data_IF_130221431735
#
_entry.id   IF_130221431735
#
_cell.length_a   1.000
_cell.length_b   1.000
_cell.length_c   1.000
_cell.angle_alpha   90.00
_cell.angle_beta   90.00
_cell.angle_gamma   90.00
#
_symmetry.space_group_name_H-M   'P 1'
#
loop_
_entity.id
_entity.type
_entity.pdbx_description
1 polymer ?
#
# COMPACT_ATOMS: atom_id res chain seq x y z
N UNK A 1 9.96 5.42 -17.03
CA UNK A 1 8.61 5.03 -16.79
C UNK A 1 7.80 6.28 -16.13
N UNK A 2 6.65 6.68 -16.56
CA UNK A 2 5.96 7.55 -16.33
C UNK A 2 4.72 6.31 -14.86
N UNK A 3 5.21 6.46 -13.61
CA UNK A 3 4.00 6.43 -12.76
C UNK A 3 2.37 6.36 -13.19
N UNK A 4 1.63 5.74 -13.09
CA UNK A 4 0.52 6.03 -12.95
C UNK A 4 0.10 6.95 -12.17
N UNK A 5 -0.03 8.52 -11.86
CA UNK A 5 -0.06 9.39 -11.44
C UNK A 5 -1.28 9.52 -10.10
N UNK A 6 -2.17 8.53 -11.04
CA UNK A 6 -3.56 8.07 -10.04
C UNK A 6 -3.59 7.47 -8.99
N UNK A 7 -2.08 5.96 -8.86
CA UNK A 7 -2.29 5.83 -7.83
C UNK A 7 -1.37 6.55 -6.86
N UNK A 8 -2.13 7.16 -5.92
CA UNK A 8 -1.40 7.57 -4.97
C UNK A 8 -1.89 7.18 -3.32
N UNK A 9 -0.72 6.05 -3.62
CA UNK A 9 -0.44 5.57 -2.32
C UNK A 9 -0.03 6.24 -0.63
N UNK A 10 -1.05 7.11 0.16
CA UNK A 10 -0.50 7.67 1.64
C UNK A 10 0.52 6.77 2.43
N UNK A 11 1.28 7.38 2.69
CA UNK A 11 2.28 6.85 3.48
C UNK A 11 1.40 6.88 5.13
N UNK A 12 2.50 6.22 6.32
CA UNK A 12 1.76 5.59 7.05
C UNK A 12 1.86 6.95 7.87
N UNK A 13 0.90 7.64 8.91
CA UNK A 13 0.94 8.43 9.90
C UNK A 13 0.43 7.78 11.02
N UNK A 14 0.77 8.46 12.36
CA UNK A 14 0.39 8.10 13.99
C UNK A 14 -0.40 8.87 14.24
N UNK A 15 -1.01 10.42 13.46
CA UNK A 15 -2.30 11.18 13.68
C UNK A 15 -3.56 10.79 13.26
N UNK A 16 -4.51 11.44 13.73
CA UNK A 16 -6.05 11.01 13.18
C UNK A 16 -6.12 10.76 12.15
N UNK A 17 -5.50 10.59 10.83
CA UNK A 17 -5.48 10.28 9.68
C UNK A 17 -5.19 9.01 9.63
N UNK A 18 -4.50 8.46 10.22
CA UNK A 18 -3.75 6.89 10.58
C UNK A 18 -4.76 5.96 10.15
N UNK A 19 -5.82 5.99 10.85
CA UNK A 19 -6.78 4.74 10.47
C UNK A 19 -7.54 4.60 8.47
N UNK A 20 -7.14 6.03 8.03
CA UNK A 20 -7.18 6.22 6.92
C UNK A 20 -6.64 5.82 5.85
N UNK A 21 -4.96 6.30 6.45
CA UNK A 21 -4.22 5.74 5.63
C UNK A 21 -3.68 4.13 5.50
N UNK A 22 -4.02 3.52 6.81
CA UNK A 22 -3.92 2.08 6.77
C UNK A 22 -4.69 1.67 5.81
N UNK A 23 -6.17 1.57 6.51
CA UNK A 23 -7.40 1.44 5.29
C UNK A 23 -6.79 1.48 3.79
N UNK A 24 -6.70 2.60 3.33
CA UNK A 24 -5.93 2.39 1.76
C UNK A 24 -4.50 1.94 1.68
N UNK A 25 -3.72 1.86 2.58
CA UNK A 25 -2.42 0.74 2.37
C UNK A 25 -3.02 -0.62 2.75
N UNK A 26 -3.90 -0.94 3.15
CA UNK A 26 -3.94 -2.60 3.09
C UNK A 26 -4.94 -2.40 1.69
N UNK A 27 -5.85 -2.40 1.77
CA UNK A 27 -6.83 -2.68 0.30
C UNK A 27 -5.75 -2.98 -1.36
N UNK A 28 -4.26 -1.83 -1.11
CA UNK A 28 -3.86 -1.76 -2.10
C UNK A 28 -2.69 -2.88 -2.08
N UNK A 29 -2.31 -3.40 -0.86
CA UNK A 29 -1.70 -4.53 -0.15
C UNK A 29 -2.11 -6.17 -0.34
N UNK A 30 -3.63 -6.29 -0.99
CA UNK A 30 -4.53 -6.96 -0.99
C UNK A 30 -4.97 -7.44 -2.51
N UNK A 31 -4.96 -5.95 -3.34
CA UNK A 31 -4.88 -6.10 -4.65
C UNK A 31 -3.76 -6.71 -5.26
N UNK A 32 -2.50 -5.98 -4.69
CA UNK A 32 -1.25 -6.61 -5.09
C UNK A 32 -1.06 -8.65 -5.21
N UNK A 33 -1.54 -8.97 -3.79
CA UNK A 33 -1.76 -10.13 -3.63
C UNK A 33 -2.25 -10.54 -4.76
N UNK A 34 -3.61 -10.62 -5.22
CA UNK A 34 -4.18 -10.73 -5.95
C UNK A 34 -3.74 -10.60 -7.44
N UNK A 35 -3.36 -9.52 -7.96
CA UNK A 35 -2.29 -9.32 -9.33
C UNK A 35 -0.72 -9.60 -9.29
N UNK A 36 -0.80 -10.04 -8.31
CA UNK A 36 1.06 -10.68 -8.26
C UNK A 36 0.71 -12.49 -8.56
N UNK A 37 -0.59 -12.82 -8.88
CA UNK A 37 -0.86 -14.44 -8.34
C UNK A 37 -0.47 -15.35 -6.92
N UNK A 38 -0.43 -14.26 -5.90
CA UNK A 38 0.28 -14.74 -4.81
C UNK A 38 1.51 -14.94 -4.62
N UNK A 39 1.99 -14.50 -5.75
CA UNK A 39 3.71 -14.54 -5.43
C UNK A 39 4.41 -13.83 -4.19
N UNK A 40 3.76 -12.44 -4.42
CA UNK A 40 4.05 -11.06 -3.51
C UNK A 40 3.07 -11.63 -2.17
N UNK A 41 3.80 -11.90 -0.96
CA UNK A 41 3.31 -12.16 -0.11
C UNK A 41 3.03 -10.93 1.16
N UNK A 42 1.90 -10.12 1.34
CA UNK A 42 1.99 -9.40 1.99
C UNK A 42 0.86 -9.28 3.37
N UNK A 43 0.86 -10.32 3.71
CA UNK A 43 0.04 -11.42 4.83
C UNK A 43 0.78 -10.55 6.17
N UNK A 44 1.99 -10.18 6.24
CA UNK A 44 2.62 -10.42 7.37
C UNK A 44 2.38 -8.68 7.35
N UNK A 45 2.67 -8.15 6.59
CA UNK A 45 2.40 -6.68 6.80
C UNK A 45 0.70 -6.16 6.95
N UNK A 46 0.50 -6.30 6.43
CA UNK A 46 -1.31 -6.51 6.69
C UNK A 46 -1.70 -6.89 8.09
N UNK A 47 -1.56 -7.85 8.63
CA UNK A 47 -1.71 -8.21 10.20
C UNK A 47 -0.91 -7.34 10.69
N UNK A 48 0.35 -6.61 10.68
CA UNK A 48 0.95 -5.75 11.29
C UNK A 48 0.13 -4.30 11.53
N UNK A 49 -0.38 -3.69 9.62
CA UNK A 49 -1.09 -2.86 10.34
C UNK A 49 -2.24 -2.96 10.81
N UNK A 50 -3.06 -4.31 10.98
CA UNK A 50 -4.13 -4.15 11.31
C UNK A 50 -4.00 -3.87 13.04
N UNK A 51 -2.86 -4.68 13.29
CA UNK A 51 -2.41 -4.78 14.83
C UNK A 51 -2.08 -3.29 15.24
N UNK A 52 -1.55 -2.45 15.05
CA UNK A 52 -1.36 -1.07 15.10
C UNK A 52 -2.42 -0.11 15.07
N UNK A 53 -3.36 -0.59 14.31
CA UNK A 53 -5.14 0.37 14.24
C UNK A 53 -5.74 0.40 15.44
N UNK A 54 -5.50 1.81 15.81
CA UNK A 54 -5.99 2.04 17.24
C UNK A 54 -8.08 1.26 16.80
N UNK A 55 -8.51 1.00 15.60
CA UNK A 55 -9.93 0.99 15.42
C UNK A 55 -9.64 -0.09 14.17
N UNK A 56 -10.81 -0.88 13.61
CA UNK A 56 -11.03 -1.99 12.55
C UNK A 56 -11.03 -0.90 11.49
N UNK A 57 -9.78 -1.45 10.30
CA UNK A 57 -9.45 -1.19 8.82
C UNK A 57 -10.77 -0.89 8.61
N UNK A 58 -11.05 0.06 7.38
CA UNK A 58 -12.05 0.01 6.54
C UNK A 58 -11.88 -0.79 5.43
N UNK A 59 -13.03 -1.54 5.41
CA UNK A 59 -13.23 -2.29 3.96
C UNK A 59 -13.06 -1.53 2.77
N UNK A 60 -12.61 -1.14 1.89
CA UNK A 60 -12.26 -0.11 0.94
C UNK A 60 -11.75 -0.68 -0.72
N UNK A 61 -13.14 -0.74 -1.16
CA UNK A 61 -13.01 -1.33 -2.76
C UNK A 61 -12.22 -0.12 -3.48
N UNK A 62 -10.91 -0.21 -3.87
CA UNK A 62 -10.26 0.58 -4.73
C UNK A 62 -10.49 -0.39 -5.72
N UNK A 63 -10.69 0.76 -6.99
CA UNK A 63 -10.46 0.54 -8.48
C UNK A 63 -8.94 0.07 -8.57
N UNK A 64 -9.28 -0.86 -9.77
CA UNK A 64 -7.74 -1.67 -10.58
C UNK A 64 -8.05 -1.21 -11.62
N UNK A 65 -6.74 -0.90 -12.56
CA UNK A 65 -7.20 -1.02 -14.24
C UNK A 65 -7.16 -2.34 -14.11
N UNK A 66 -8.42 -2.46 -15.88
CA UNK A 66 -8.72 -3.86 -16.60
C UNK A 66 -8.42 -5.17 -15.61
N UNK A 67 -9.89 -5.60 -15.64
CA UNK A 67 -9.47 -7.09 -15.48
C UNK A 67 -9.89 -7.80 -16.64
N UNK A 68 -9.31 -7.33 -17.66
CA UNK A 68 -9.28 -8.45 -18.79
C UNK A 68 -8.00 -7.56 -19.70
N UNK A 69 -6.85 -8.84 -20.42
CA UNK A 69 -5.57 -8.35 -20.95
C UNK A 69 -4.75 -7.55 -20.71
N UNK A 70 -4.48 -6.79 -19.99
CA UNK A 70 -3.38 -5.44 -19.58
C UNK A 70 -2.55 -6.11 -18.35
N UNK A 71 -2.28 -7.25 -18.88
CA UNK A 71 -0.60 -7.66 -18.12
C UNK A 71 0.58 -6.09 -17.86
N UNK A 72 0.51 -5.52 -18.81
CA UNK A 72 1.16 -4.29 -18.31
C UNK A 72 0.65 -3.68 -17.28
N UNK A 73 -0.25 -3.20 -16.89
CA UNK A 73 -0.75 -1.88 -16.43
C UNK A 73 -0.91 -3.01 -15.02
N UNK A 74 -1.26 -4.04 -14.78
CA UNK A 74 -1.19 -5.07 -13.53
C UNK A 74 -0.02 -5.09 -13.08
N UNK A 75 1.00 -5.36 -13.83
CA UNK A 75 2.49 -5.09 -13.30
C UNK A 75 3.10 -3.55 -12.85
N UNK A 76 2.47 -2.76 -13.89
CA UNK A 76 2.87 -1.58 -13.64
C UNK A 76 2.13 -1.06 -11.76
N UNK A 77 0.85 -1.44 -12.00
CA UNK A 77 0.20 -1.29 -10.52
C UNK A 77 1.04 -1.63 -9.51
N UNK A 78 1.21 -2.87 -9.36
CA UNK A 78 2.05 -3.83 -8.33
C UNK A 78 3.12 -3.49 -8.20
N UNK A 79 3.91 -2.74 -9.57
CA UNK A 79 5.23 -2.38 -9.08
C UNK A 79 5.27 -0.82 -8.50
N UNK A 80 4.06 -0.29 -8.96
CA UNK A 80 4.41 1.19 -8.39
C UNK A 80 3.57 1.06 -6.73
N UNK A 81 2.61 0.54 -6.34
CA UNK A 81 2.26 0.39 -5.09
C UNK A 81 3.35 0.10 -4.34
N UNK A 82 3.99 -1.37 -4.41
CA UNK A 82 5.69 -1.79 -3.84
C UNK A 82 6.32 -0.40 -3.29
N UNK A 83 6.74 0.00 -4.63
CA UNK A 83 7.99 1.56 -4.64
C UNK A 83 7.22 2.49 -3.58
N UNK A 84 5.83 2.70 -3.81
CA UNK A 84 5.61 3.72 -2.47
C UNK A 84 5.54 3.18 -1.51
N UNK A 85 4.82 2.26 -0.99
CA UNK A 85 5.47 1.49 0.11
C UNK A 85 6.41 1.54 1.06
N UNK A 86 7.57 1.20 0.09
CA UNK A 86 8.85 0.88 0.30
C UNK A 86 9.68 2.30 0.58
N UNK A 87 9.54 3.40 -0.39
CA UNK A 87 9.79 4.84 0.13
C UNK A 87 9.34 5.58 1.26
N UNK A 88 7.61 5.14 1.39
CA UNK A 88 7.28 5.61 2.76
C UNK A 88 8.13 5.02 3.84
N UNK A 89 8.65 2.96 4.01
CA UNK A 89 9.07 2.71 4.86
C UNK A 89 10.42 3.69 4.97
N UNK A 90 11.38 4.01 4.16
CA UNK A 90 12.76 4.55 4.14
C UNK A 90 12.82 6.21 4.81
N UNK A 91 11.49 6.74 4.47
CA UNK A 91 11.14 8.15 5.25
C UNK A 91 11.19 7.91 6.53
N UNK A 92 10.17 6.89 7.52
CA UNK A 92 9.90 6.86 8.48
C UNK A 92 11.14 6.28 9.34
N UNK A 93 12.18 5.45 9.04
CA UNK A 93 13.61 5.47 9.02
C UNK A 93 14.26 6.16 9.22
N UNK A 94 14.29 7.43 8.18
CA UNK A 94 15.04 8.54 8.14
C UNK A 94 14.54 9.75 9.81
N UNK A 95 13.45 9.91 9.86
CA UNK A 95 12.61 10.17 10.53
C UNK A 95 12.72 9.89 12.16
N UNK A 96 13.16 8.55 12.23
CA UNK A 96 13.19 7.69 13.78
C UNK A 96 14.94 8.49 13.61
N UNK A 97 15.80 8.27 12.92
CA UNK A 97 17.11 8.50 13.05
C UNK A 97 17.41 10.04 13.31
N UNK A 98 16.60 11.18 12.89
CA UNK A 98 16.83 12.69 13.13
C UNK A 98 16.66 12.68 14.46
N UNK A 99 15.25 12.33 15.29
CA UNK A 99 15.32 12.40 16.57
C UNK A 99 16.09 12.12 17.48
N UNK A 100 17.06 12.56 17.67
CA UNK A 100 17.78 13.19 18.91
C UNK A 100 18.35 14.31 19.53
#
# INVERSE_FOLDING_TARGET
MSADESIQLPCFSLDREALTNISVIIAHLEKVKVLSENTVDTSWVIRWLTNISCFNPLNLNISVPGNTDESYDCKVFVLTVLKQFSNCMAELQAKDNTTC
#
